data_IF_132920760174
#
_entry.id   IF_132920760174
#
_cell.length_a   1.000
_cell.length_b   1.000
_cell.length_c   1.000
_cell.angle_alpha   90.00
_cell.angle_beta   90.00
_cell.angle_gamma   90.00
#
_symmetry.space_group_name_H-M   'P 1'
#
loop_
_entity.id
_entity.type
_entity.pdbx_description
1 polymer ?
#
# COMPACT_ATOMS: atom_id res chain seq x y z
N UNK A 1 18.21 -5.49 -14.87
CA UNK A 1 17.33 -4.53 -14.02
C UNK A 1 17.91 -4.27 -12.85
N UNK A 2 17.88 -2.75 -12.37
CA UNK A 2 18.71 -2.83 -11.51
C UNK A 2 17.25 -2.89 -9.96
N UNK A 3 17.95 -3.47 -8.92
CA UNK A 3 16.62 -3.38 -7.71
C UNK A 3 16.04 -2.34 -7.61
N UNK A 4 16.44 -1.00 -7.79
CA UNK A 4 15.70 0.44 -7.48
C UNK A 4 15.07 0.39 -8.45
N UNK A 5 14.80 0.10 -9.60
CA UNK A 5 13.90 -0.11 -10.68
C UNK A 5 13.02 -0.58 -9.89
N UNK A 6 12.56 -2.10 -9.98
CA UNK A 6 11.73 -2.74 -9.58
C UNK A 6 11.37 -2.28 -8.16
N UNK A 7 11.77 -1.73 -7.33
CA UNK A 7 11.15 -0.90 -6.18
C UNK A 7 9.93 -0.07 -6.36
N UNK A 8 10.73 0.58 -7.52
CA UNK A 8 9.68 1.72 -7.50
C UNK A 8 8.73 1.24 -8.94
N UNK A 9 8.95 0.45 -9.42
CA UNK A 9 8.02 -0.31 -10.03
C UNK A 9 6.45 -0.43 -9.41
N UNK A 10 7.21 -1.68 -8.00
CA UNK A 10 6.05 -1.77 -7.15
C UNK A 10 5.25 -0.63 -6.50
N UNK A 11 6.53 0.33 -5.72
CA UNK A 11 5.42 1.20 -4.86
C UNK A 11 4.27 2.01 -5.66
N UNK A 12 4.88 2.31 -7.29
CA UNK A 12 4.07 2.86 -8.20
C UNK A 12 3.03 2.37 -8.58
N UNK A 13 2.94 0.95 -8.73
CA UNK A 13 2.19 -0.06 -8.81
C UNK A 13 0.66 -0.31 -8.19
N UNK A 14 1.47 -0.35 -6.53
CA UNK A 14 0.70 0.07 -5.51
C UNK A 14 0.12 1.11 -5.53
N UNK A 15 0.87 2.24 -5.69
CA UNK A 15 -0.46 3.43 -5.36
C UNK A 15 -1.43 3.64 -6.22
N UNK A 16 -1.26 2.88 -7.31
CA UNK A 16 -2.03 2.84 -8.57
C UNK A 16 -2.97 1.75 -8.27
N UNK A 17 -3.22 1.12 -7.21
CA UNK A 17 -4.37 0.02 -6.86
C UNK A 17 -5.50 0.57 -6.78
N UNK A 18 -6.46 1.12 -7.26
CA UNK A 18 -8.00 1.42 -7.44
C UNK A 18 -8.71 0.39 -6.50
N UNK A 19 -9.47 1.54 -5.39
CA UNK A 19 -10.52 0.49 -4.64
C UNK A 19 -11.56 -0.33 -4.96
N UNK A 20 -12.10 -1.15 -4.67
CA UNK A 20 -12.86 -2.02 -5.23
C UNK A 20 -15.04 -1.42 -5.03
N UNK A 21 -14.41 -0.24 -3.79
CA UNK A 21 -15.81 0.53 -3.62
C UNK A 21 -15.85 1.42 -4.71
N UNK A 22 -17.42 2.49 -4.64
CA UNK A 22 -17.85 3.40 -5.70
C UNK A 22 -17.12 4.41 -6.01
N UNK A 23 -16.04 4.91 -5.47
CA UNK A 23 -14.96 6.28 -5.83
C UNK A 23 -14.06 5.70 -7.01
N UNK A 24 -13.82 4.27 -6.83
CA UNK A 24 -12.93 3.74 -7.99
C UNK A 24 -11.50 4.43 -7.59
N UNK A 25 -11.00 4.98 -6.48
CA UNK A 25 -10.06 5.85 -6.58
C UNK A 25 -8.92 5.06 -6.16
N UNK A 26 -7.84 5.37 -6.77
CA UNK A 26 -6.75 5.03 -6.57
C UNK A 26 -5.66 5.39 -4.97
N UNK A 27 -5.34 4.21 -4.17
CA UNK A 27 -4.10 4.59 -3.09
C UNK A 27 -3.84 5.54 -2.78
N UNK A 28 -2.94 6.26 -3.72
CA UNK A 28 -2.58 7.84 -3.63
C UNK A 28 -3.58 8.48 -3.25
N UNK A 29 -4.89 8.77 -3.73
CA UNK A 29 -5.87 9.82 -3.77
C UNK A 29 -6.52 9.21 -2.03
N UNK A 30 -6.49 8.13 -1.47
CA UNK A 30 -6.72 7.92 0.04
C UNK A 30 -5.50 8.72 0.95
N UNK A 31 -4.20 8.04 0.47
CA UNK A 31 -3.23 8.84 1.29
C UNK A 31 -3.19 10.17 1.38
N UNK A 32 -3.68 11.12 0.48
CA UNK A 32 -3.94 12.48 0.15
C UNK A 32 -5.06 13.31 0.60
N UNK A 33 -5.80 12.35 0.58
CA UNK A 33 -7.45 13.16 1.43
C UNK A 33 -7.21 12.61 2.84
N UNK A 34 -6.67 11.67 3.32
CA UNK A 34 -6.56 11.16 4.85
C UNK A 34 -5.19 11.91 5.34
N UNK A 35 -4.63 12.44 4.84
CA UNK A 35 -3.64 13.13 5.39
C UNK A 35 -4.13 15.37 5.28
N UNK A 36 -4.45 15.28 4.45
CA UNK A 36 -6.03 16.54 4.34
C UNK A 36 -6.50 16.38 5.45
N UNK A 37 -7.19 15.42 5.73
CA UNK A 37 -8.47 15.36 6.83
C UNK A 37 -7.44 15.28 8.35
N UNK A 38 -6.37 14.51 8.68
CA UNK A 38 -5.61 14.70 9.52
C UNK A 38 -4.99 15.97 10.26
N UNK A 39 -4.60 16.64 9.30
CA UNK A 39 -4.17 17.99 9.48
C UNK A 39 -5.52 19.30 9.54
N UNK A 40 -6.41 19.13 9.19
CA UNK A 40 -7.60 19.55 9.07
C UNK A 40 -8.01 19.59 10.88
N UNK A 41 -8.11 18.50 10.95
CA UNK A 41 -8.61 17.60 12.34
C UNK A 41 -7.48 18.40 13.39
N UNK A 42 -6.62 18.45 13.28
CA UNK A 42 -5.44 19.13 13.79
C UNK A 42 -5.71 20.37 14.41
N UNK A 43 -5.50 21.08 13.06
CA UNK A 43 -5.40 22.51 13.12
C UNK A 43 -6.77 23.14 13.45
N UNK A 44 -8.13 22.70 12.97
CA UNK A 44 -9.37 23.20 13.71
C UNK A 44 -9.91 22.74 15.17
N UNK A 45 -9.29 22.11 15.57
CA UNK A 45 -9.42 21.56 17.11
C UNK A 45 -11.08 20.62 17.28
N UNK A 46 -11.42 20.88 16.03
CA UNK A 46 -12.87 19.97 15.44
C UNK A 46 -12.23 18.04 15.47
N UNK A 47 -12.49 17.66 17.02
CA UNK A 47 -12.64 16.18 17.04
C UNK A 47 -14.11 15.63 16.45
N UNK A 48 -14.39 16.38 15.77
CA UNK A 48 -15.72 16.43 14.70
C UNK A 48 -16.00 15.09 14.60
N UNK A 49 -16.22 13.80 15.41
CA UNK A 49 -16.41 12.63 15.05
C UNK A 49 -15.11 11.74 15.24
N UNK A 50 -14.77 10.89 16.02
CA UNK A 50 -13.84 9.88 16.19
C UNK A 50 -13.14 9.06 15.80
N UNK A 51 -14.01 8.60 14.38
CA UNK A 51 -13.13 7.63 13.18
C UNK A 51 -12.36 8.19 12.19
N UNK A 52 -12.10 9.48 12.24
CA UNK A 52 -11.36 10.23 11.09
C UNK A 52 -10.38 10.75 11.43
N UNK A 53 -9.32 10.39 12.46
CA UNK A 53 -8.47 10.84 12.89
C UNK A 53 -7.47 9.47 13.20
N UNK A 54 -8.39 8.51 13.06
CA UNK A 54 -7.83 7.28 13.23
C UNK A 54 -7.35 6.76 11.69
N UNK A 55 -7.86 6.75 10.87
CA UNK A 55 -7.94 6.97 9.47
C UNK A 55 -6.64 7.31 8.82
N UNK A 56 -6.63 8.64 9.48
CA UNK A 56 -5.26 9.68 9.16
C UNK A 56 -4.23 9.40 9.91
N UNK A 57 -4.60 8.38 11.22
CA UNK A 57 -3.11 8.31 11.99
C UNK A 57 -2.45 6.63 11.57
N UNK A 58 -3.54 6.14 10.72
CA UNK A 58 -2.74 5.10 9.95
C UNK A 58 -2.10 5.28 8.57
N UNK A 59 -2.42 6.27 8.25
CA UNK A 59 -1.92 6.69 7.01
C UNK A 59 0.00 7.19 7.34
N UNK A 60 0.46 7.28 8.39
CA UNK A 60 1.67 7.78 8.83
C UNK A 60 2.20 6.38 8.43
N UNK A 61 2.18 4.91 9.13
CA UNK A 61 2.73 4.02 9.13
C UNK A 61 2.51 3.11 7.64
N UNK A 62 1.50 3.27 6.77
CA UNK A 62 1.96 3.29 5.25
C UNK A 62 2.91 3.87 4.60
N UNK A 63 2.92 4.95 4.79
CA UNK A 63 4.21 6.33 4.03
C UNK A 63 5.40 6.00 4.25
N UNK A 64 5.88 5.62 6.48
CA UNK A 64 7.06 5.14 6.62
C UNK A 64 6.99 3.85 6.03
N UNK A 65 5.96 2.39 5.39
CA UNK A 65 6.23 1.33 4.82
C UNK A 65 6.81 1.66 3.84
N UNK A 66 6.15 2.31 3.02
CA UNK A 66 6.69 2.79 1.85
C UNK A 66 8.08 3.25 1.32
N UNK A 67 8.83 3.98 2.55
CA UNK A 67 9.82 4.52 2.26
C UNK A 67 10.65 3.77 2.42
N UNK A 68 10.51 2.48 3.60
CA UNK A 68 11.46 1.93 4.39
C UNK A 68 11.54 0.65 3.12
N UNK A 69 10.43 0.19 2.41
CA UNK A 69 10.29 -0.58 1.28
C UNK A 69 11.48 -0.28 -0.10
N UNK A 70 11.62 1.03 -0.32
CA UNK A 70 12.61 2.05 -1.31
C UNK A 70 13.94 1.82 -0.75
N UNK A 71 14.09 2.24 0.53
CA UNK A 71 15.56 2.75 1.39
C UNK A 71 16.16 1.47 1.41
N UNK A 72 15.34 0.26 1.85
CA UNK A 72 16.20 -1.21 1.89
C UNK A 72 17.32 -1.76 1.27
N UNK A 73 18.31 -1.24 0.90
CA UNK A 73 19.06 -1.61 -0.12
C UNK A 73 19.64 -2.57 0.23
N UNK A 74 20.16 -3.29 1.17
CA UNK A 74 21.10 -4.09 1.53
C UNK A 74 20.70 -5.87 2.11
N UNK A 75 21.22 -6.59 2.11
CA UNK A 75 20.93 -8.13 2.62
C UNK A 75 20.50 -8.54 3.87
N UNK A 76 20.85 -7.25 4.70
CA UNK A 76 21.08 -7.31 6.08
C UNK A 76 19.68 -7.23 6.44
N UNK A 77 18.81 -6.45 5.78
CA UNK A 77 16.94 -5.36 5.73
C UNK A 77 16.40 -6.31 4.52
N UNK A 78 16.82 -7.98 4.50
CA UNK A 78 15.49 -8.95 3.89
C UNK A 78 14.36 -9.14 4.44
N UNK A 79 14.25 -9.09 5.72
CA UNK A 79 13.58 -9.42 6.64
C UNK A 79 12.72 -8.57 6.68
N UNK A 80 13.05 -6.62 6.95
CA UNK A 80 12.10 -6.15 7.08
C UNK A 80 11.66 -5.61 5.28
N UNK A 81 12.51 -6.33 4.21
CA UNK A 81 11.51 -6.00 2.93
C UNK A 81 10.46 -6.90 3.13
N UNK A 82 10.28 -7.85 3.49
CA UNK A 82 9.37 -9.44 3.31
C UNK A 82 8.29 -8.44 4.75
N UNK A 83 8.87 -7.95 5.48
CA UNK A 83 7.88 -7.82 6.65
C UNK A 83 7.00 -6.21 6.07
N UNK A 84 7.95 -5.37 5.09
CA UNK A 84 7.01 -4.24 4.34
C UNK A 84 6.21 -5.21 3.60
N UNK A 85 6.71 -6.03 2.80
CA UNK A 85 5.53 -6.64 1.63
C UNK A 85 4.67 -7.33 2.38
N UNK A 86 4.81 -7.53 3.08
CA UNK A 86 3.25 -8.45 3.90
C UNK A 86 2.19 -7.59 4.54
N UNK A 87 3.37 -6.20 5.59
CA UNK A 87 2.31 -5.00 5.83
C UNK A 87 1.50 -3.93 4.35
N UNK A 88 2.19 -4.07 3.33
CA UNK A 88 1.38 -3.45 1.83
C UNK A 88 0.43 -4.33 1.84
N UNK A 89 0.94 -5.60 2.08
CA UNK A 89 -0.72 -6.61 1.22
C UNK A 89 -1.56 -6.78 2.38
N UNK A 90 -1.10 -6.94 3.36
CA UNK A 90 -2.27 -6.79 4.48
C UNK A 90 -3.19 -5.48 4.23
N UNK A 91 -2.81 -4.40 3.99
CA UNK A 91 -2.98 -3.22 4.52
C UNK A 91 -4.06 -3.11 2.71
N UNK A 92 -3.58 -3.87 1.76
CA UNK A 92 -4.49 -3.87 0.94
C UNK A 92 -5.57 -4.90 0.95
N UNK A 93 -5.22 -5.99 1.61
CA UNK A 93 -6.57 -6.90 2.46
C UNK A 93 -7.72 -6.03 3.20
N UNK A 94 -7.31 -4.92 4.29
CA UNK A 94 -7.93 -4.62 5.11
C UNK A 94 -8.74 -3.71 4.18
N UNK A 95 -8.16 -2.70 2.93
CA UNK A 95 -8.84 -1.70 1.88
C UNK A 95 -10.12 -2.65 1.27
N UNK A 96 -10.17 -4.12 1.16
CA UNK A 96 -10.85 -4.84 0.72
C UNK A 96 -12.00 -5.94 1.51
N UNK A 97 -11.46 -6.02 2.67
CA UNK A 97 -12.63 -7.06 3.41
C UNK A 97 -13.91 -6.63 3.75
N UNK A 98 -14.06 -5.17 4.16
CA UNK A 98 -15.36 -4.63 4.30
C UNK A 98 -16.34 -5.25 2.69
N UNK A 99 -15.85 -5.32 1.82
CA UNK A 99 -16.49 -5.54 0.15
C UNK A 99 -16.89 -7.25 0.46
N UNK A 100 -16.16 -7.90 1.21
CA UNK A 100 -16.58 -9.88 0.70
C UNK A 100 -17.87 -9.96 1.25
N UNK A 101 -18.45 -9.56 2.29
CA UNK A 101 -19.52 -9.54 2.82
C UNK A 101 -20.58 -9.24 2.59
N UNK A 102 -20.38 -8.38 1.27
CA UNK A 102 -21.58 -7.54 0.80
C UNK A 102 -21.63 -8.51 -0.89
N UNK A 103 -22.66 -9.31 -1.40
CA UNK A 103 -22.77 -9.93 -2.00
C UNK A 103 -22.50 -9.68 -3.45
N UNK A 104 -22.46 -8.49 -3.93
CA UNK A 104 -22.03 -7.60 -4.93
C UNK A 104 -21.09 -7.66 -5.36
N UNK A 105 -19.71 -7.53 -4.14
CA UNK A 105 -18.51 -7.03 -4.79
C UNK A 105 -17.08 -7.95 -5.40
N UNK A 106 -17.72 -8.96 -5.67
CA UNK A 106 -16.62 -10.12 -6.63
C UNK A 106 -16.88 -9.30 -7.86
N UNK A 107 -18.39 -9.04 -8.37
CA UNK A 107 -18.75 -8.95 -10.03
C UNK A 107 -18.46 -7.36 -10.50
N UNK A 108 -17.68 -6.69 -9.05
CA UNK A 108 -17.44 -5.71 -9.61
C UNK A 108 -15.78 -5.22 -9.25
N UNK A 109 -15.21 -6.51 -9.45
CA UNK A 109 -13.31 -6.68 -9.78
C UNK A 109 -13.31 -5.95 -10.89
N UNK A 110 -12.64 -4.77 -10.86
CA UNK A 110 -12.52 -4.20 -12.40
C UNK A 110 -11.03 -4.21 -12.48
N UNK A 111 -10.58 -4.16 -13.86
CA UNK A 111 -9.08 -4.20 -14.47
C UNK A 111 -8.25 -2.87 -13.67
N UNK A 112 -8.89 -1.87 -13.11
CA UNK A 112 -8.26 -1.38 -12.62
C UNK A 112 -7.98 -1.70 -11.10
N UNK A 113 -8.15 -2.31 -10.56
CA UNK A 113 -7.82 -3.24 -9.19
C UNK A 113 -6.32 -4.45 -9.73
N UNK A 114 -6.99 -5.21 -11.04
CA UNK A 114 -6.08 -6.34 -11.21
C UNK A 114 -5.38 -6.40 -11.90
N UNK A 115 -4.90 -5.64 -12.69
CA UNK A 115 -3.87 -4.77 -13.06
C UNK A 115 -2.90 -4.41 -12.41
N UNK A 116 -2.88 -3.67 -11.62
CA UNK A 116 -1.87 -2.84 -11.03
C UNK A 116 -1.37 -3.75 -10.00
N UNK A 117 -2.83 -4.50 -9.18
CA UNK A 117 -2.25 -5.46 -8.29
C UNK A 117 -1.55 -6.60 -8.72
N UNK A 118 -1.73 -7.18 -9.70
CA UNK A 118 -0.64 -7.72 -10.26
C UNK A 118 0.56 -7.91 -10.41
N UNK A 119 1.27 -6.30 -10.87
CA UNK A 119 2.25 -6.08 -11.38
C UNK A 119 2.76 -5.68 -9.64
N UNK A 120 2.36 -4.99 -8.64
CA UNK A 120 2.29 -4.84 -7.41
C UNK A 120 2.80 -6.29 -6.87
N UNK A 121 2.39 -7.39 -6.72
CA UNK A 121 2.70 -8.65 -5.96
C UNK A 121 3.96 -9.57 -6.86
N UNK A 122 3.73 -9.31 -8.28
CA UNK A 122 4.82 -9.92 -8.99
C UNK A 122 6.27 -9.34 -8.96
N UNK A 123 5.99 -7.93 -9.22
CA UNK A 123 7.31 -6.79 -8.80
C UNK A 123 7.86 -7.12 -7.63
N UNK A 124 6.93 -7.21 -6.28
CA UNK A 124 7.49 -7.17 -5.26
C UNK A 124 8.16 -8.45 -4.80
N UNK A 125 7.54 -9.82 -5.24
CA UNK A 125 8.06 -11.74 -5.21
C UNK A 125 9.01 -11.12 -5.75
N UNK A 126 9.31 -10.83 -6.78
CA UNK A 126 11.08 -10.67 -7.74
C UNK A 126 11.91 -9.81 -7.21
N UNK A 127 11.08 -8.78 -6.28
CA UNK A 127 12.29 -7.85 -5.32
C UNK A 127 12.95 -8.67 -4.41
N UNK A 128 12.00 -9.35 -3.92
CA UNK A 128 12.38 -10.10 -2.84
C UNK A 128 13.63 -11.21 -2.97
N UNK A 129 13.03 -12.34 -4.47
CA UNK A 129 13.94 -13.33 -4.73
C UNK A 129 15.50 -12.41 -5.14
N UNK A 130 15.21 -11.34 -5.68
CA UNK A 130 17.02 -10.85 -6.03
C UNK A 130 17.60 -10.57 -4.50
N UNK A 131 17.01 -10.29 -3.56
CA UNK A 131 17.67 -9.90 -2.61
C UNK A 131 18.19 -11.09 -1.78
N UNK A 132 17.30 -12.01 -1.49
CA UNK A 132 17.54 -13.71 -0.97
C UNK A 132 18.45 -13.89 -1.75
N UNK A 133 18.82 -13.89 -3.52
CA UNK A 133 19.58 -14.83 -3.89
C UNK A 133 21.00 -14.06 -3.63
N UNK A 134 21.37 -12.65 -4.17
CA UNK A 134 22.05 -12.15 -3.38
C UNK A 134 23.21 -12.45 -2.09
N UNK A 135 22.39 -13.19 -1.33
CA UNK A 135 22.75 -13.43 -0.09
C UNK A 135 24.06 -15.31 -0.16
N UNK A 136 24.18 -15.30 -2.19
CA UNK A 136 24.53 -16.67 -1.57
C UNK A 136 26.46 -16.27 -2.49
N UNK A 137 26.67 -15.14 -2.39
CA UNK A 137 27.63 -14.44 -2.67
C UNK A 137 28.70 -13.99 -1.63
#
# INVERSE_FOLDING_TARGET
>A
MKLSVIKIISVLSFLMICSVERDDLPVFIYIFWGLFQFINDIVSLSFSQHTILWEGIAIIPLIGTLYVFLSAGKYKDRYLMLLCFIALLSILFSLMVPNIFYKDSISKLRLSFIIPFLIFVISSIYTLILVFRNNKK
#
